data_IF_093977416246
#
_entry.id   IF_093977416246
#
_cell.length_a   1.000
_cell.length_b   1.000
_cell.length_c   1.000
_cell.angle_alpha   90.00
_cell.angle_beta   90.00
_cell.angle_gamma   90.00
#
_symmetry.space_group_name_H-M   'P 1'
#
loop_
_entity.id
_entity.type
_entity.pdbx_description
1 polymer ?
#
# COMPACT_ATOMS: atom_id res chain seq x y z
N UNK A 1 -19.19 82.08 -25.21
CA UNK A 1 -17.66 81.28 -25.48
C UNK A 1 -17.57 80.41 -24.78
N UNK A 2 -17.32 80.79 -23.14
CA UNK A 2 -17.16 79.58 -22.54
C UNK A 2 -18.06 78.80 -21.47
N UNK A 3 -19.20 78.50 -21.63
CA UNK A 3 -20.15 77.69 -22.11
C UNK A 3 -20.66 76.90 -22.98
N UNK A 4 -20.18 77.07 -24.18
CA UNK A 4 -20.18 75.93 -25.04
C UNK A 4 -18.75 75.27 -24.91
N UNK A 5 -17.82 75.92 -25.16
CA UNK A 5 -16.29 74.41 -24.19
C UNK A 5 -16.74 73.77 -23.35
N UNK A 6 -17.38 74.21 -21.87
CA UNK A 6 -17.63 73.39 -20.95
C UNK A 6 -18.64 72.93 -20.94
N UNK A 7 -19.19 72.79 -21.86
CA UNK A 7 -20.68 71.87 -22.22
C UNK A 7 -19.90 70.93 -23.25
N UNK A 8 -19.04 71.11 -24.10
CA UNK A 8 -18.55 69.94 -24.90
C UNK A 8 -17.84 69.30 -24.28
N UNK A 9 -16.74 69.57 -23.20
CA UNK A 9 -16.31 68.78 -21.92
C UNK A 9 -16.75 68.05 -21.70
N UNK A 10 -18.06 68.48 -20.44
CA UNK A 10 -19.36 67.57 -20.25
C UNK A 10 -19.81 66.13 -20.94
N UNK A 11 -19.63 66.37 -22.23
CA UNK A 11 -20.42 65.77 -22.83
C UNK A 11 -19.50 64.48 -23.38
N UNK A 12 -17.89 65.06 -23.88
CA UNK A 12 -16.82 63.96 -23.61
C UNK A 12 -16.55 63.23 -22.51
N UNK A 13 -16.83 63.98 -21.12
CA UNK A 13 -16.74 63.19 -19.89
C UNK A 13 -17.68 62.11 -20.28
N UNK A 14 -18.94 62.40 -20.37
CA UNK A 14 -19.60 61.80 -20.12
C UNK A 14 -19.67 60.36 -21.01
N UNK A 15 -19.53 60.58 -22.58
CA UNK A 15 -19.27 59.17 -23.20
C UNK A 15 -17.96 58.52 -22.82
N UNK A 16 -16.95 59.10 -22.08
CA UNK A 16 -15.46 58.33 -21.74
C UNK A 16 -16.21 57.35 -20.60
N UNK A 17 -17.25 58.37 -20.04
CA UNK A 17 -17.81 57.49 -18.95
C UNK A 17 -18.57 56.25 -18.99
N UNK A 18 -19.39 56.57 -20.04
CA UNK A 18 -20.38 54.99 -20.29
C UNK A 18 -19.30 54.13 -21.45
N UNK A 19 -18.13 54.20 -21.97
CA UNK A 19 -17.43 53.66 -22.43
C UNK A 19 -16.64 52.53 -21.48
N UNK A 20 -15.75 53.62 -20.36
CA UNK A 20 -15.20 52.86 -19.42
C UNK A 20 -16.75 52.01 -18.76
N UNK A 21 -17.98 52.25 -18.32
CA UNK A 21 -18.88 51.39 -17.40
C UNK A 21 -19.06 50.47 -18.50
N UNK A 22 -19.17 50.35 -19.92
CA UNK A 22 -19.51 49.31 -20.81
C UNK A 22 -18.51 48.15 -20.67
N UNK A 23 -17.41 48.44 -20.38
CA UNK A 23 -15.99 47.79 -20.63
C UNK A 23 -15.73 47.01 -19.23
N UNK A 24 -16.16 48.14 -18.19
CA UNK A 24 -16.32 47.55 -16.89
C UNK A 24 -17.09 45.95 -17.00
N UNK A 25 -18.25 46.27 -17.70
CA UNK A 25 -19.28 45.08 -17.30
C UNK A 25 -19.10 43.76 -17.91
N UNK A 26 -18.37 44.23 -19.01
CA UNK A 26 -18.04 43.05 -19.78
C UNK A 26 -16.75 42.09 -19.09
N UNK A 27 -16.02 43.42 -18.48
CA UNK A 27 -14.97 42.30 -17.66
C UNK A 27 -15.33 41.68 -16.28
N UNK A 28 -16.46 42.23 -16.05
CA UNK A 28 -16.89 41.82 -14.88
C UNK A 28 -17.71 40.20 -15.48
N UNK A 29 -18.62 40.12 -16.42
CA UNK A 29 -18.99 38.73 -17.08
C UNK A 29 -18.31 38.02 -17.16
N UNK A 30 -16.72 38.56 -17.83
CA UNK A 30 -15.60 37.55 -17.84
C UNK A 30 -14.72 36.91 -16.75
N UNK A 31 -15.03 37.38 -15.33
CA UNK A 31 -14.15 37.20 -14.32
C UNK A 31 -15.18 36.37 -13.55
N UNK A 32 -16.48 36.74 -13.28
CA UNK A 32 -17.59 35.97 -13.37
C UNK A 32 -17.48 34.54 -13.82
N UNK A 33 -17.49 34.70 -15.23
CA UNK A 33 -17.10 33.17 -15.81
C UNK A 33 -15.78 32.43 -15.50
N UNK A 34 -14.60 32.83 -15.75
CA UNK A 34 -13.53 32.43 -14.83
C UNK A 34 -13.44 31.81 -13.74
N UNK A 35 -14.21 32.24 -12.59
CA UNK A 35 -14.30 32.34 -11.50
C UNK A 35 -15.11 31.01 -11.04
N UNK A 36 -15.89 30.75 -11.93
CA UNK A 36 -17.30 29.44 -11.97
C UNK A 36 -16.63 28.10 -12.64
N UNK A 37 -15.64 28.78 -13.58
CA UNK A 37 -14.75 27.46 -14.23
C UNK A 37 -13.49 27.25 -13.65
N UNK A 38 -13.10 28.18 -12.61
CA UNK A 38 -11.73 27.89 -11.55
C UNK A 38 -12.40 26.66 -10.94
N UNK A 39 -13.49 27.44 -10.02
CA UNK A 39 -14.18 26.61 -8.66
C UNK A 39 -14.30 25.05 -9.27
N UNK A 40 -15.22 24.99 -10.76
CA UNK A 40 -15.58 23.44 -11.12
C UNK A 40 -14.31 23.10 -11.02
N UNK A 41 -13.25 23.31 -11.57
CA UNK A 41 -11.86 22.25 -11.96
C UNK A 41 -11.52 22.05 -10.68
N UNK A 42 -11.36 22.97 -9.63
CA UNK A 42 -10.96 23.03 -8.30
C UNK A 42 -11.72 21.57 -7.55
N UNK A 43 -13.31 21.92 -7.81
CA UNK A 43 -14.19 20.25 -7.28
C UNK A 43 -13.83 19.48 -8.09
N UNK A 44 -13.07 19.17 -9.07
CA UNK A 44 -12.94 18.41 -9.66
C UNK A 44 -11.67 17.67 -9.43
N UNK A 45 -10.96 18.36 -9.47
CA UNK A 45 -9.19 17.72 -8.58
C UNK A 45 -9.51 17.25 -7.77
N UNK A 46 -9.80 18.10 -6.49
CA UNK A 46 -10.41 17.27 -4.97
C UNK A 46 -11.41 16.18 -4.70
N UNK A 47 -12.11 15.84 -5.86
CA UNK A 47 -12.28 14.12 -6.41
C UNK A 47 -11.55 13.27 -6.73
N UNK A 48 -10.44 13.84 -7.49
CA UNK A 48 -9.78 13.24 -8.67
C UNK A 48 -8.80 12.80 -7.00
N UNK A 49 -8.16 13.79 -6.39
CA UNK A 49 -7.16 13.39 -5.56
C UNK A 49 -7.61 12.44 -4.42
N UNK A 50 -9.27 12.55 -3.58
CA UNK A 50 -9.65 11.64 -2.54
C UNK A 50 -9.39 9.85 -3.64
N UNK A 51 -9.77 9.51 -4.73
CA UNK A 51 -10.47 8.65 -5.79
C UNK A 51 -8.87 8.20 -5.74
N UNK A 52 -7.64 9.02 -6.19
CA UNK A 52 -5.93 8.75 -5.94
C UNK A 52 -5.49 8.24 -4.51
N UNK A 53 -5.81 8.48 -3.68
CA UNK A 53 -5.67 8.34 -2.24
C UNK A 53 -6.67 7.00 -1.68
N UNK A 54 -7.87 6.63 -2.19
CA UNK A 54 -8.20 5.16 -2.04
C UNK A 54 -7.60 4.44 -2.38
N UNK A 55 -7.06 4.43 -3.83
CA UNK A 55 -6.62 3.44 -4.88
C UNK A 55 -4.63 3.28 -4.03
N UNK A 56 -4.46 4.24 -3.77
CA UNK A 56 -3.04 4.21 -3.09
C UNK A 56 -3.23 3.44 -1.65
N UNK A 57 -4.19 3.68 -0.91
CA UNK A 57 -4.67 2.63 0.45
C UNK A 57 -5.19 1.61 -0.20
N UNK A 58 -6.17 0.99 -0.77
CA UNK A 58 -5.86 -0.24 -1.37
C UNK A 58 -5.04 -1.21 -2.07
N UNK A 59 -4.01 -0.17 -3.00
CA UNK A 59 -2.63 -1.06 -3.15
C UNK A 59 -1.72 -1.08 -1.86
N UNK A 60 -1.38 -0.59 -1.00
CA UNK A 60 -0.67 -0.58 0.17
C UNK A 60 -1.45 -1.83 1.10
N UNK A 61 -2.86 -2.05 1.32
CA UNK A 61 -3.03 -2.84 2.05
C UNK A 61 -2.85 -4.33 1.20
N UNK A 62 -3.27 -4.36 -0.01
CA UNK A 62 -3.15 -5.39 -0.98
C UNK A 62 -1.33 -6.11 -0.88
N UNK A 63 -0.78 -4.92 -0.76
CA UNK A 63 0.74 -4.84 -1.14
C UNK A 63 1.65 -5.36 0.38
N UNK A 64 0.55 -5.24 1.54
CA UNK A 64 1.66 -5.20 3.11
C UNK A 64 1.82 -6.38 3.41
N UNK A 65 1.31 -7.72 2.43
CA UNK A 65 1.30 -8.98 2.93
C UNK A 65 2.91 -9.65 1.97
N UNK A 66 2.83 -8.70 1.05
CA UNK A 66 4.88 -8.93 0.41
C UNK A 66 5.75 -7.89 0.83
N UNK A 67 5.43 -7.17 1.90
CA UNK A 67 6.72 -6.31 2.35
C UNK A 67 6.94 -7.11 2.75
N UNK A 68 8.88 -6.49 2.89
CA UNK A 68 9.81 -7.31 3.64
C UNK A 68 9.34 -7.81 4.68
N UNK A 69 9.09 -6.68 6.00
CA UNK A 69 8.72 -6.88 6.83
C UNK A 69 8.05 -8.67 7.22
N UNK A 70 6.59 -8.03 6.75
CA UNK A 70 5.56 -9.35 6.48
C UNK A 70 6.57 -10.78 6.15
N UNK A 71 7.43 -10.38 5.18
CA UNK A 71 7.66 -11.83 4.72
C UNK A 71 9.08 -12.48 5.50
N UNK A 72 9.53 -11.38 6.34
CA UNK A 72 10.95 -12.04 7.58
C UNK A 72 10.17 -12.34 8.42
N UNK A 73 8.81 -11.75 8.58
CA UNK A 73 7.98 -12.44 10.14
C UNK A 73 7.16 -13.40 9.52
N UNK A 74 6.59 -14.09 8.51
CA UNK A 74 6.07 -15.14 7.75
C UNK A 74 7.11 -16.37 7.73
N UNK A 75 8.36 -15.95 7.73
CA UNK A 75 9.48 -16.72 7.06
C UNK A 75 9.87 -17.55 9.19
N UNK A 76 10.14 -16.16 9.82
CA UNK A 76 10.56 -16.45 11.10
C UNK A 76 9.33 -17.47 11.81
N UNK A 77 8.09 -16.98 11.67
CA UNK A 77 7.02 -17.98 12.17
C UNK A 77 7.13 -19.47 11.09
N UNK A 78 7.39 -19.53 9.90
CA UNK A 78 7.10 -20.89 9.89
C UNK A 78 8.63 -21.73 9.60
N UNK A 79 9.35 -21.14 10.43
CA UNK A 79 11.11 -21.75 11.18
C UNK A 79 10.49 -22.10 12.31
N UNK A 80 9.37 -21.69 13.19
CA UNK A 80 9.15 -22.13 14.74
C UNK A 80 8.02 -23.09 14.22
N UNK A 81 7.21 -22.57 13.56
CA UNK A 81 5.97 -23.98 13.72
C UNK A 81 6.94 -24.97 12.85
N UNK A 82 8.29 -25.25 11.98
CA UNK A 82 8.21 -26.15 11.33
C UNK A 82 9.24 -26.98 12.96
N UNK A 83 10.02 -26.09 13.51
CA UNK A 83 10.47 -26.53 14.77
C UNK A 83 9.61 -27.24 15.70
N UNK A 84 8.37 -26.84 15.75
CA UNK A 84 6.85 -27.79 16.65
C UNK A 84 6.83 -28.83 15.69
N UNK A 85 6.79 -29.02 14.65
CA UNK A 85 6.29 -30.47 13.95
C UNK A 85 7.53 -31.18 14.45
N UNK A 86 8.65 -31.03 14.03
CA UNK A 86 10.00 -32.04 14.35
C UNK A 86 9.40 -32.61 15.69
N UNK A 87 9.65 -31.63 17.07
CA UNK A 87 9.18 -31.91 18.03
C UNK A 87 7.81 -32.97 18.26
N UNK A 88 7.15 -32.38 18.03
CA UNK A 88 5.72 -33.39 18.25
C UNK A 88 5.84 -34.69 17.30
N UNK A 89 6.81 -34.50 16.21
CA UNK A 89 7.13 -36.20 15.92
C UNK A 89 7.89 -37.14 16.56
N UNK A 90 9.07 -35.95 17.21
CA UNK A 90 9.94 -36.69 18.31
C UNK A 90 9.19 -37.16 19.20
N UNK A 91 8.24 -36.08 19.70
CA UNK A 91 6.84 -36.63 20.87
C UNK A 91 6.22 -37.85 20.75
N UNK A 92 5.50 -37.60 19.83
CA UNK A 92 4.30 -38.85 19.49
C UNK A 92 5.03 -40.37 18.93
N UNK A 93 6.36 -40.25 18.70
CA UNK A 93 7.21 -41.15 18.83
C UNK A 93 6.96 -42.04 19.52
N UNK A 94 7.90 -41.25 20.80
CA UNK A 94 8.41 -41.46 22.56
C UNK A 94 6.91 -41.88 23.01
N UNK A 95 6.13 -41.46 22.77
CA UNK A 95 4.79 -41.91 23.57
C UNK A 95 3.99 -42.89 22.91
N UNK A 96 4.28 -43.51 22.00
CA UNK A 96 3.96 -45.10 21.25
C UNK A 96 4.51 -46.20 22.18
N UNK A 97 5.98 -45.96 22.31
CA UNK A 97 6.80 -47.22 23.05
C UNK A 97 6.34 -47.02 24.78
N UNK A 98 6.25 -45.79 25.20
CA UNK A 98 6.06 -45.34 26.48
C UNK A 98 4.76 -45.75 27.39
N UNK A 99 3.54 -45.93 26.57
CA UNK A 99 2.44 -46.72 27.26
C UNK A 99 2.37 -47.47 27.70
N UNK A 100 1.96 -48.24 29.07
CA UNK A 100 2.07 -49.85 29.40
C UNK A 100 1.24 -50.28 28.90
N UNK A 101 1.29 -50.85 27.70
CA UNK A 101 0.44 -51.58 27.35
C UNK A 101 0.18 -51.52 25.73
N UNK A 102 1.27 -50.70 25.19
CA UNK A 102 1.36 -50.15 24.02
C UNK A 102 1.86 -51.37 22.49
N UNK A 103 1.24 -51.37 21.43
CA UNK A 103 2.34 -52.17 20.74
C UNK A 103 3.07 -52.16 20.29
N UNK A 104 4.24 -52.30 20.40
CA UNK A 104 6.07 -52.75 19.76
C UNK A 104 5.81 -52.04 18.43
N UNK A 105 5.88 -50.77 17.83
CA UNK A 105 6.55 -50.21 16.96
C UNK A 105 6.87 -51.34 15.52
N UNK A 106 6.27 -51.30 14.81
CA UNK A 106 7.49 -52.46 13.88
C UNK A 106 8.20 -51.55 13.02
N UNK A 107 9.38 -52.55 12.57
CA UNK A 107 10.26 -51.87 12.21
C UNK A 107 9.99 -51.27 10.42
N UNK A 108 8.65 -51.76 10.33
CA UNK A 108 8.64 -50.72 9.32
C UNK A 108 8.00 -49.77 9.09
N UNK A 109 7.30 -49.56 10.47
CA UNK A 109 6.73 -47.87 10.86
C UNK A 109 8.03 -47.20 11.34
N UNK A 110 8.93 -47.73 11.91
CA UNK A 110 10.17 -47.09 12.55
C UNK A 110 10.64 -46.47 11.24
N UNK A 111 11.16 -47.24 10.23
CA UNK A 111 11.62 -47.29 8.78
C UNK A 111 11.29 -46.10 8.61
N UNK A 112 9.61 -45.55 8.30
CA UNK A 112 8.99 -44.84 7.59
C UNK A 112 8.94 -43.28 8.61
N UNK A 113 8.73 -43.41 10.11
CA UNK A 113 8.86 -42.57 10.73
C UNK A 113 10.44 -41.72 10.62
N UNK A 114 11.16 -42.72 10.54
CA UNK A 114 12.93 -41.71 10.12
C UNK A 114 12.58 -41.45 8.61
N UNK A 115 12.07 -41.78 7.85
CA UNK A 115 12.47 -41.07 6.81
C UNK A 115 11.69 -39.72 6.63
N UNK A 116 10.36 -39.82 7.13
CA UNK A 116 9.66 -38.37 7.13
C UNK A 116 10.25 -37.51 8.39
N UNK A 117 10.58 -38.02 9.08
CA UNK A 117 11.43 -37.20 10.06
C UNK A 117 12.49 -35.84 9.53
N UNK A 118 13.23 -37.20 8.82
CA UNK A 118 14.25 -36.48 7.94
C UNK A 118 13.92 -35.18 7.02
N UNK A 119 13.13 -35.58 6.58
CA UNK A 119 12.40 -34.65 5.48
C UNK A 119 11.90 -33.65 6.07
N UNK A 120 11.00 -33.77 7.23
CA UNK A 120 10.76 -32.19 8.14
C UNK A 120 11.98 -31.48 8.54
N UNK A 121 13.53 -32.45 8.99
CA UNK A 121 14.38 -31.88 9.28
C UNK A 121 15.28 -30.78 8.26
N UNK A 122 15.61 -31.24 7.46
CA UNK A 122 15.68 -30.56 5.93
C UNK A 122 14.65 -29.46 5.62
N UNK A 123 13.62 -29.72 5.85
CA UNK A 123 12.62 -28.24 5.75
C UNK A 123 13.03 -27.32 6.72
N UNK A 124 13.30 -28.29 7.90
CA UNK A 124 13.39 -27.08 8.84
C UNK A 124 14.81 -25.84 8.79
N UNK A 125 16.06 -27.05 8.77
CA UNK A 125 17.55 -26.55 8.51
C UNK A 125 17.51 -25.53 6.85
N UNK A 126 16.32 -25.41 6.29
CA UNK A 126 16.88 -25.14 4.62
C UNK A 126 15.65 -23.78 5.30
N UNK A 127 15.24 -23.66 5.68
CA UNK A 127 14.28 -22.41 6.20
C UNK A 127 15.32 -21.27 7.37
N UNK A 128 15.58 -22.16 8.49
CA UNK A 128 17.02 -21.33 9.20
C UNK A 128 17.64 -20.75 8.40
N UNK A 129 18.34 -21.49 7.30
CA UNK A 129 19.75 -21.13 6.40
C UNK A 129 18.77 -19.97 5.88
N UNK A 130 17.55 -19.68 5.23
CA UNK A 130 17.32 -19.04 4.34
C UNK A 130 17.05 -17.16 5.35
N UNK A 131 16.52 -17.67 7.01
CA UNK A 131 16.43 -16.85 8.08
C UNK A 131 17.70 -16.25 7.72
N UNK A 132 18.70 -16.79 8.02
CA UNK A 132 20.25 -16.25 8.28
C UNK A 132 20.66 -15.64 7.31
N UNK A 133 20.73 -16.34 6.00
CA UNK A 133 20.92 -15.39 4.85
C UNK A 133 19.98 -13.92 5.03
N UNK A 134 18.95 -13.99 5.33
CA UNK A 134 17.85 -12.68 5.19
C UNK A 134 18.16 -11.60 6.02
N UNK A 135 18.75 -12.06 7.61
CA UNK A 135 19.71 -11.60 8.79
C UNK A 135 20.77 -10.74 8.15
N UNK A 136 21.16 -11.96 7.59
CA UNK A 136 22.69 -10.81 6.53
C UNK A 136 22.86 -9.98 4.94
N UNK A 137 21.72 -10.07 4.85
CA UNK A 137 21.20 -9.08 3.45
C UNK A 137 21.72 -9.81 2.75
N UNK A 138 21.49 -11.34 2.15
CA UNK A 138 21.87 -11.79 1.10
C UNK A 138 20.62 -12.56 0.66
N UNK A 139 19.27 -11.91 0.69
CA UNK A 139 18.33 -12.75 -0.17
C UNK A 139 18.38 -11.96 -1.70
N UNK A 140 18.25 -12.81 -2.43
CA UNK A 140 17.86 -13.00 -3.38
C UNK A 140 19.43 -13.13 -5.08
N UNK A 141 19.80 -13.98 -4.85
CA UNK A 141 21.55 -14.39 -5.09
C UNK A 141 21.66 -13.08 -6.45
N UNK A 142 21.96 -11.57 -6.08
CA UNK A 142 22.77 -10.91 -7.53
C UNK A 142 23.57 -10.13 -6.41
N UNK A 143 25.11 -10.19 -5.79
CA UNK A 143 26.03 -9.46 -5.57
C UNK A 143 26.75 -9.67 -7.06
#
# INVERSE_FOLDING_TARGET
PSLLASNQDLLAALASNVDLASRLADQESRLSHQRSATQAQLLSMHALERQWRQKQSDMDLALARFSPAALYQLLGQSVQEQAFVCQAMEESFLDRDGADGGEMTSEREAAEWIRRYREAKVQYYLRQERKERWDEGRVGGWR
#
